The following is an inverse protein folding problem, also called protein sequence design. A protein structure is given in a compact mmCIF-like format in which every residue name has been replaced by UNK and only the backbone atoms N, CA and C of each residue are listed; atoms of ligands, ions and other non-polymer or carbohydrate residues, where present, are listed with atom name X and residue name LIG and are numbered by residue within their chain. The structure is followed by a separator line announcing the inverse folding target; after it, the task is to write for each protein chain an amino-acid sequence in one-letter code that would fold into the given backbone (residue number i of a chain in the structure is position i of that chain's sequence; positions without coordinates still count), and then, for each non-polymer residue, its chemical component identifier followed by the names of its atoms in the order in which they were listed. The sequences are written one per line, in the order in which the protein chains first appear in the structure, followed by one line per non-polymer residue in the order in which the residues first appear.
data_IF_475503008257
#
_entry.id   IF_475503008257
#
_cell.length_a   1.000
_cell.length_b   1.000
_cell.length_c   1.000
_cell.angle_alpha   90.00
_cell.angle_beta   90.00
_cell.angle_gamma   90.00
#
_symmetry.space_group_name_H-M   'P 1'
#
loop_
_entity.id
_entity.type
_entity.pdbx_description
1 polymer ?
#
# COMPACT_ATOMS: atom_id res chain seq x y z
N UNK A 1 12.39 16.16 -25.01
CA UNK A 1 11.94 15.14 -25.26
C UNK A 1 11.81 14.89 -23.69
N UNK A 2 10.67 14.30 -22.90
CA UNK A 2 10.32 14.01 -21.45
C UNK A 2 10.49 12.18 -21.15
N UNK A 3 12.17 12.77 -19.83
CA UNK A 3 12.65 11.12 -19.69
C UNK A 3 11.24 10.36 -18.80
N UNK A 4 11.15 9.15 -18.64
CA UNK A 4 10.20 8.98 -17.33
C UNK A 4 11.36 9.24 -15.57
N UNK A 5 11.90 9.36 -15.96
CA UNK A 5 12.80 10.03 -14.44
C UNK A 5 12.26 11.67 -14.19
N UNK A 6 11.76 12.65 -15.22
CA UNK A 6 11.20 13.83 -15.50
C UNK A 6 9.61 13.82 -14.71
N UNK A 7 9.37 12.28 -15.43
CA UNK A 7 7.56 12.50 -14.99
C UNK A 7 7.80 11.81 -13.36
N UNK A 8 8.82 11.34 -12.97
CA UNK A 8 8.93 10.35 -11.64
C UNK A 8 8.79 11.37 -10.32
N UNK A 9 9.99 12.31 -10.86
CA UNK A 9 10.32 13.35 -10.35
C UNK A 9 9.04 14.40 -9.70
N UNK A 10 8.17 14.54 -10.90
CA UNK A 10 7.15 16.05 -10.91
C UNK A 10 6.23 15.22 -10.22
N UNK A 11 6.00 14.02 -10.34
CA UNK A 11 4.70 13.11 -9.24
C UNK A 11 4.83 13.11 -7.93
N UNK A 12 6.21 13.07 -7.78
CA UNK A 12 6.76 12.95 -6.45
C UNK A 12 6.42 14.24 -5.60
N UNK A 13 6.92 15.26 -6.34
CA UNK A 13 6.66 16.17 -5.81
C UNK A 13 5.69 17.31 -5.83
N UNK A 14 4.59 16.91 -6.82
CA UNK A 14 3.09 16.96 -6.99
C UNK A 14 2.54 16.68 -5.33
N UNK A 15 3.00 14.88 -5.01
CA UNK A 15 2.33 14.53 -3.95
C UNK A 15 2.78 14.94 -2.69
N UNK A 16 4.25 15.57 -2.68
CA UNK A 16 5.11 16.02 -1.17
C UNK A 16 4.14 17.80 -1.46
N UNK A 17 3.72 18.47 -2.15
CA UNK A 17 3.06 19.64 -2.53
C UNK A 17 1.33 19.47 -2.05
N UNK A 18 1.25 18.30 -1.72
CA UNK A 18 -0.29 17.50 -1.10
C UNK A 18 -0.13 17.09 0.36
N UNK A 19 1.38 17.40 0.78
CA UNK A 19 1.47 16.55 2.15
C UNK A 19 1.13 14.82 2.25
N UNK A 20 2.02 14.54 1.50
CA UNK A 20 2.32 13.34 1.03
C UNK A 20 3.96 13.32 1.85
N UNK A 21 4.28 12.31 2.30
CA UNK A 21 5.47 12.33 3.29
C UNK A 21 6.16 11.57 2.12
N UNK A 22 7.81 11.77 1.79
CA UNK A 22 8.24 11.04 1.41
C UNK A 22 9.24 10.06 2.11
N UNK A 23 9.32 9.09 1.40
CA UNK A 23 9.86 7.50 2.00
C UNK A 23 11.38 7.72 0.86
N UNK A 24 12.06 7.56 1.45
CA UNK A 24 13.34 7.35 0.87
C UNK A 24 14.06 5.85 0.83
N UNK A 25 14.42 5.13 -0.60
CA UNK A 25 14.73 3.72 0.02
C UNK A 25 16.04 3.49 0.74
N UNK A 26 16.58 4.73 1.23
CA UNK A 26 17.45 4.67 2.45
C UNK A 26 16.84 4.61 3.86
N UNK A 27 15.32 4.53 3.77
CA UNK A 27 14.69 4.99 5.03
C UNK A 27 14.55 3.73 5.77
N UNK A 28 14.70 3.85 7.23
CA UNK A 28 15.01 2.48 8.50
C UNK A 28 13.91 1.48 7.93
N UNK A 29 12.76 1.54 7.37
CA UNK A 29 12.06 0.72 7.23
C UNK A 29 11.98 -0.37 6.19
N UNK A 30 12.49 0.66 5.03
CA UNK A 30 12.59 -0.39 3.99
C UNK A 30 13.71 -0.73 3.59
N UNK A 31 14.72 -0.44 4.53
CA UNK A 31 16.33 -0.87 4.99
C UNK A 31 16.14 -2.53 5.08
N UNK A 32 15.45 -2.64 6.52
CA UNK A 32 15.14 -3.37 7.38
C UNK A 32 14.09 -4.29 7.22
N UNK A 33 13.11 -4.54 6.38
CA UNK A 33 12.46 -5.42 5.71
C UNK A 33 12.16 -5.96 5.18
N UNK A 34 11.67 -7.76 5.24
CA UNK A 34 12.23 -8.22 4.18
C UNK A 34 11.34 -7.73 2.74
N UNK A 35 11.65 -8.44 1.84
CA UNK A 35 11.14 -7.70 0.09
C UNK A 35 10.18 -8.21 -0.47
N UNK A 36 9.61 -9.66 0.42
CA UNK A 36 8.10 -9.93 0.54
C UNK A 36 7.57 -9.40 1.56
N UNK A 37 7.28 -8.37 2.09
CA UNK A 37 7.30 -7.30 3.19
C UNK A 37 6.55 -6.03 2.45
N UNK A 38 5.27 -6.17 2.34
CA UNK A 38 4.37 -5.02 1.34
C UNK A 38 4.32 -3.52 2.34
N UNK A 39 3.95 -4.29 3.25
CA UNK A 39 3.16 -3.17 4.29
C UNK A 39 4.03 -3.01 5.91
N UNK A 40 4.16 -1.73 5.70
CA UNK A 40 4.70 -1.46 7.13
C UNK A 40 4.09 -1.20 8.25
N UNK A 41 3.75 -2.44 8.77
CA UNK A 41 2.98 -3.34 9.91
C UNK A 41 3.30 -2.35 11.25
N UNK A 42 4.34 -1.64 11.85
CA UNK A 42 4.53 -1.07 12.53
C UNK A 42 3.82 0.57 12.35
N UNK A 43 3.75 0.89 10.95
CA UNK A 43 3.06 2.20 11.30
C UNK A 43 1.67 1.81 11.13
N UNK A 44 1.05 0.80 10.14
CA UNK A 44 -0.04 0.46 10.15
C UNK A 44 -0.78 0.58 11.69
N UNK A 45 -0.23 -0.57 12.55
CA UNK A 45 -0.74 -0.79 13.90
C UNK A 45 -0.41 0.81 14.96
N UNK A 46 0.04 1.60 14.22
CA UNK A 46 0.28 3.34 15.02
C UNK A 46 -0.92 3.95 14.55
N UNK A 47 -1.24 3.79 13.03
CA UNK A 47 -2.16 4.51 12.98
C UNK A 47 -3.38 4.07 12.75
N UNK A 48 -3.78 2.44 12.90
CA UNK A 48 -5.06 1.93 13.72
C UNK A 48 -4.71 2.29 15.21
N UNK A 49 -4.28 2.47 16.20
CA UNK A 49 -4.28 2.92 17.12
C UNK A 49 -5.02 4.26 17.45
N UNK A 50 -4.69 4.97 16.21
CA UNK A 50 -5.18 6.67 16.70
C UNK A 50 -6.71 6.83 15.42
N UNK A 51 -6.71 5.69 14.54
CA UNK A 51 -8.30 5.90 14.25
C UNK A 51 -9.28 5.10 14.22
N UNK A 52 -9.14 4.49 15.22
CA UNK A 52 -9.58 3.25 16.00
C UNK A 52 -10.02 3.84 17.24
N UNK A 53 -11.53 3.63 18.10
CA UNK A 53 -11.74 3.95 19.44
C UNK A 53 -11.12 3.27 20.50
N UNK A 54 -10.71 1.72 20.16
CA UNK A 54 -10.09 0.84 21.02
C UNK A 54 -8.20 0.89 20.67
N UNK A 55 -7.76 0.98 21.62
CA UNK A 55 -6.26 1.23 21.99
C UNK A 55 -5.59 -0.48 22.48
N UNK A 56 -6.86 -1.76 22.66
CA UNK A 56 -6.30 -2.99 22.69
C UNK A 56 -5.42 -3.32 21.78
N UNK A 57 -3.89 -3.36 21.87
CA UNK A 57 -3.01 -3.94 20.97
C UNK A 57 -3.45 -5.28 20.48
N UNK A 58 -3.76 -6.45 21.37
CA UNK A 58 -4.53 -7.82 20.81
C UNK A 58 -5.05 -7.68 19.09
N UNK A 59 -5.94 -6.98 19.86
CA UNK A 59 -7.30 -6.58 18.79
C UNK A 59 -6.88 -5.89 17.95
N UNK A 60 -6.06 -4.96 17.83
CA UNK A 60 -5.51 -3.96 16.50
C UNK A 60 -4.12 -5.08 15.68
N UNK A 61 -3.75 -5.98 16.71
CA UNK A 61 -2.44 -7.00 15.89
C UNK A 61 -3.26 -8.00 15.29
N UNK A 62 -4.43 -8.41 16.16
CA UNK A 62 -5.25 -9.21 14.90
C UNK A 62 -5.85 -8.77 13.69
N UNK A 63 -6.19 -7.23 13.96
CA UNK A 63 -6.75 -6.97 12.75
C UNK A 63 -5.58 -6.83 11.36
N UNK A 64 -4.01 -6.45 11.95
CA UNK A 64 -2.98 -6.37 11.32
C UNK A 64 -2.82 -7.90 10.69
N UNK A 65 -2.75 -8.80 11.70
CA UNK A 65 -2.51 -9.96 10.83
C UNK A 65 -3.26 -10.76 9.67
N UNK A 66 -4.77 -10.53 9.72
CA UNK A 66 -6.22 -10.75 9.02
C UNK A 66 -5.50 -9.92 7.70
N UNK A 67 -4.79 -9.01 7.91
CA UNK A 67 -4.97 -8.18 6.38
C UNK A 67 -3.30 -9.12 5.60
N UNK A 68 -2.42 -9.36 6.45
CA UNK A 68 -1.14 -9.69 6.12
C UNK A 68 -0.95 -11.16 5.80
N UNK A 69 -2.10 -12.30 6.47
CA UNK A 69 -2.14 -13.43 6.05
C UNK A 69 -4.07 -13.46 4.99
N UNK A 70 -3.56 -13.70 3.86
CA UNK A 70 -4.94 -13.49 3.05
C UNK A 70 -4.93 -15.05 2.72
N UNK A 71 -5.79 -16.35 3.33
CA UNK A 71 -5.59 -17.11 3.25
C UNK A 71 -6.35 -17.84 1.54
N UNK A 72 -6.81 -17.03 0.83
CA UNK A 72 -7.88 -17.03 -0.04
C UNK A 72 -7.12 -17.51 -0.68
N UNK A 73 -7.88 -18.46 -1.82
CA UNK A 73 -7.27 -19.52 -2.72
C UNK A 73 -6.69 -18.84 -4.39
N UNK A 74 -6.96 -17.89 -4.43
CA UNK A 74 -6.80 -17.01 -5.71
C UNK A 74 -6.40 -15.78 -5.52
N UNK A 75 -5.56 -15.01 -6.05
CA UNK A 75 -5.29 -13.87 -6.08
C UNK A 75 -6.39 -12.88 -6.42
N UNK A 76 -7.41 -13.53 -7.38
CA UNK A 76 -8.75 -12.90 -7.25
C UNK A 76 -9.57 -12.49 -5.49
N UNK A 77 -9.61 -13.49 -5.51
CA UNK A 77 -10.25 -13.69 -3.87
C UNK A 77 -9.59 -12.87 -2.82
N UNK A 78 -8.25 -12.65 -2.87
CA UNK A 78 -7.61 -12.00 -2.08
C UNK A 78 -7.73 -10.61 -2.21
N UNK A 79 -7.28 -10.37 -3.17
CA UNK A 79 -7.67 -8.78 -3.76
C UNK A 79 -8.70 -8.50 -3.50
N UNK A 80 -10.08 -9.21 -3.65
CA UNK A 80 -11.59 -8.91 -3.61
C UNK A 80 -11.48 -8.69 -1.48
N UNK A 81 -11.21 -9.62 -0.93
CA UNK A 81 -11.14 -9.68 0.51
C UNK A 81 -10.46 -8.34 1.26
N UNK A 82 -9.37 -8.30 0.45
CA UNK A 82 -8.39 -7.10 1.04
C UNK A 82 -9.37 -5.73 0.61
N UNK A 83 -10.06 -5.44 -0.35
CA UNK A 83 -11.07 -4.11 -0.97
C UNK A 83 -11.84 -4.49 -0.10
N UNK A 84 -12.53 -5.32 0.18
CA UNK A 84 -13.45 -5.50 1.47
C UNK A 84 -13.10 -4.84 2.83
N UNK A 85 -12.08 -5.48 3.43
CA UNK A 85 -11.47 -4.91 4.52
C UNK A 85 -11.05 -3.19 4.54
N UNK A 86 -10.69 -2.95 3.38
CA UNK A 86 -10.19 -1.28 3.26
C UNK A 86 -11.37 -0.54 3.23
N UNK A 87 -12.75 -0.97 3.01
CA UNK A 87 -14.23 0.04 2.40
C UNK A 87 -14.73 -0.16 3.85
N UNK A 88 -15.02 -1.92 4.50
CA UNK A 88 -16.22 -1.99 5.66
C UNK A 88 -15.45 -2.23 6.87
N UNK A 89 -13.74 -2.17 6.78
CA UNK A 89 -13.42 -2.81 8.12
C UNK A 89 -13.27 -4.18 8.44
N UNK A 90 -12.56 -4.72 9.56
CA UNK A 90 -12.06 -5.68 9.50
C UNK A 90 -13.29 -5.79 11.20
N UNK A 91 -13.87 -6.96 11.17
CA UNK A 91 -14.27 -7.57 12.69
C UNK A 91 -13.55 -8.50 12.98
N UNK A 92 -13.38 -8.36 14.51
CA UNK A 92 -12.70 -9.02 15.36
C UNK A 92 -13.18 -9.96 16.56
N UNK A 93 -13.11 -11.31 16.47
CA UNK A 93 -14.11 -11.38 17.57
C UNK A 93 -13.16 -11.83 18.85
N UNK A 94 -14.02 -11.21 19.96
CA UNK A 94 -13.41 -11.32 21.29
C UNK A 94 -14.33 -11.61 22.06
N UNK A 95 -13.85 -12.49 22.72
CA UNK A 95 -14.73 -12.60 24.28
C UNK A 95 -14.79 -11.54 25.21
N UNK A 96 -13.79 -10.66 25.21
CA UNK A 96 -13.65 -9.70 26.19
C UNK A 96 -14.50 -8.37 25.79
N UNK A 97 -15.42 -8.24 24.28
CA UNK A 97 -15.97 -7.35 24.58
C UNK A 97 -17.30 -7.66 24.07
N UNK A 98 -18.38 -7.14 24.84
CA UNK A 98 -19.72 -7.35 24.72
C UNK A 98 -20.58 -7.60 22.93
N UNK A 99 -19.93 -6.44 22.48
CA UNK A 99 -19.56 -6.37 20.73
C UNK A 99 -18.20 -6.69 19.81
N UNK A 100 -18.12 -7.58 19.13
CA UNK A 100 -17.10 -7.72 18.33
C UNK A 100 -16.45 -6.10 17.93
N UNK A 101 -15.36 -5.91 18.08
CA UNK A 101 -15.10 -4.83 17.35
C UNK A 101 -14.50 -4.38 16.29
N UNK A 102 -15.12 -3.62 15.34
CA UNK A 102 -14.84 -3.32 13.81
C UNK A 102 -13.37 -2.38 13.74
N UNK A 103 -12.55 -2.50 13.26
CA UNK A 103 -11.79 -2.16 12.81
C UNK A 103 -11.28 -1.69 11.49
N UNK A 104 -11.45 0.02 11.40
CA UNK A 104 -10.70 0.56 10.35
C UNK A 104 -9.63 0.57 9.81
N UNK A 105 -9.40 0.19 8.47
CA UNK A 105 -7.84 0.25 7.99
C UNK A 105 -7.95 1.73 7.85
N UNK A 106 -8.67 2.80 7.22
CA UNK A 106 -8.62 3.99 6.93
C UNK A 106 -9.80 4.96 7.57
N UNK A 107 -9.27 6.16 8.22
CA UNK A 107 -10.50 7.24 8.36
C UNK A 107 -10.80 7.80 6.96
N UNK A 108 -12.10 7.07 6.48
CA UNK A 108 -12.61 8.13 5.19
C UNK A 108 -13.28 9.20 5.43
N UNK A 109 -13.77 9.37 6.99
CA UNK A 109 -14.48 10.67 7.64
C UNK A 109 -13.72 12.03 7.64
N UNK A 110 -12.67 11.61 8.08
CA UNK A 110 -11.37 12.85 8.73
C UNK A 110 -10.40 11.81 8.01
N UNK A 111 -10.11 12.05 6.56
CA UNK A 111 -8.82 11.66 6.03
C UNK A 111 -7.40 11.99 6.51
N UNK A 112 -7.24 13.28 7.28
CA UNK A 112 -6.49 14.22 8.26
C UNK A 112 -6.02 13.27 9.13
N UNK A 113 -6.79 12.38 9.61
CA UNK A 113 -5.91 11.13 10.61
C UNK A 113 -5.24 10.71 9.89
N UNK A 114 -5.62 9.94 8.48
CA UNK A 114 -4.39 9.31 8.03
C UNK A 114 -2.75 9.65 8.02
N UNK A 115 -1.84 8.61 7.43
CA UNK A 115 -0.65 9.11 7.08
C UNK A 115 -1.04 8.50 5.64
N UNK A 116 -0.34 10.02 4.85
CA UNK A 116 -0.01 9.40 3.19
C UNK A 116 1.43 9.66 2.64
N UNK A 117 1.88 8.12 2.28
CA UNK A 117 3.69 8.55 2.05
C UNK A 117 3.46 8.12 0.22
N UNK A 118 4.63 8.54 -0.09
CA UNK A 118 4.92 8.32 -1.65
C UNK A 118 6.35 7.83 -1.38
N UNK A 119 6.60 6.47 -2.12
CA UNK A 119 8.20 6.14 -2.38
C UNK A 119 8.24 6.13 -3.82
N UNK A 120 9.74 5.83 -4.22
CA UNK A 120 10.08 5.32 -5.80
C UNK A 120 11.28 4.28 -5.39
N UNK A 121 10.77 3.86 -6.43
CA UNK A 121 11.89 2.47 -7.24
C UNK A 121 12.29 2.01 -5.68
N UNK A 122 11.11 1.40 -5.20
CA UNK A 122 11.56 0.13 -4.28
C UNK A 122 11.00 -1.41 -4.34
N UNK A 123 12.76 -2.14 -4.35
CA UNK A 123 12.34 -3.44 -4.63
C UNK A 123 11.74 -3.98 -3.60
N UNK A 124 10.81 -4.52 -4.85
CA UNK A 124 9.95 -6.24 -4.27
C UNK A 124 10.09 -7.09 -4.59
N UNK A 125 10.22 -8.35 -4.04
CA UNK A 125 10.02 -9.55 -3.95
C UNK A 125 9.05 -11.02 -4.43
N UNK A 126 7.86 -10.74 -5.29
CA UNK A 126 7.28 -11.89 -6.04
C UNK A 126 7.48 -13.45 -6.22
N UNK A 127 7.71 -14.08 -4.99
CA UNK A 127 8.30 -15.09 -5.33
C UNK A 127 9.20 -15.09 -6.03
N UNK A 128 9.80 -15.67 -7.33
CA UNK A 128 11.23 -15.77 -7.93
C UNK A 128 11.40 -14.49 -8.76
N UNK A 129 10.30 -13.53 -8.59
CA UNK A 129 10.58 -12.04 -9.54
C UNK A 129 10.91 -10.66 -8.75
N UNK A 130 11.79 -10.55 -8.74
CA UNK A 130 11.68 -8.48 -8.75
C UNK A 130 11.30 -7.75 -9.43
N UNK A 131 10.31 -7.08 -8.41
CA UNK A 131 9.69 -5.92 -8.99
C UNK A 131 10.21 -4.70 -8.32
N UNK A 132 10.73 -3.27 -9.12
CA UNK A 132 10.56 -2.03 -8.56
C UNK A 132 9.79 -1.35 -9.78
N UNK A 133 8.66 -1.02 -9.04
CA UNK A 133 7.69 0.03 -9.58
C UNK A 133 8.30 1.24 -9.19
N UNK A 134 7.76 2.52 -10.57
CA UNK A 134 8.63 3.57 -10.42
C UNK A 134 7.94 4.49 -9.09
N UNK A 135 7.17 4.54 -8.96
CA UNK A 135 5.94 5.13 -8.18
C UNK A 135 4.94 4.40 -6.93
N UNK A 136 5.28 4.02 -5.36
CA UNK A 136 4.36 3.65 -4.93
C UNK A 136 3.40 4.56 -3.75
N UNK A 137 2.42 4.78 -3.51
CA UNK A 137 1.93 5.43 -2.60
C UNK A 137 1.08 4.33 -1.29
N UNK A 138 1.28 4.87 -0.23
CA UNK A 138 1.07 4.36 0.50
C UNK A 138 0.04 5.22 1.41
N UNK A 139 -1.34 4.41 2.17
CA UNK A 139 -1.93 4.92 2.79
C UNK A 139 -1.79 3.90 4.27
N UNK A 140 -1.61 4.56 5.87
CA UNK A 140 -1.26 4.15 7.18
C UNK A 140 -0.11 2.74 7.02
N UNK A 141 0.84 3.19 5.24
CA UNK A 141 1.71 1.91 5.89
C UNK A 141 1.23 0.68 4.56
N UNK A 142 -0.07 0.85 4.18
CA UNK A 142 -0.48 -0.42 3.12
C UNK A 142 0.28 0.68 1.75
N UNK A 143 0.64 -0.12 0.93
CA UNK A 143 0.72 0.00 -0.61
C UNK A 143 -0.50 -0.16 -1.22
N UNK A 144 -1.60 1.31 -1.42
CA UNK A 144 -2.45 1.03 -2.38
C UNK A 144 -2.25 1.42 -3.73
N UNK A 145 -1.28 2.10 -3.86
CA UNK A 145 -1.12 2.61 -5.64
C UNK A 145 0.22 2.31 -6.20
N UNK A 146 0.13 1.48 -6.86
CA UNK A 146 0.96 1.60 -8.14
C UNK A 146 1.00 1.71 -9.23
N UNK A 147 2.47 2.80 -9.43
CA UNK A 147 2.79 3.55 -10.46
C UNK A 147 3.72 2.89 -11.95
N UNK A 148 3.56 2.70 -12.93
CA UNK A 148 4.46 2.34 -13.89
C UNK A 148 4.30 3.71 -14.77
N UNK A 149 5.66 4.45 -15.02
CA UNK A 149 5.46 5.66 -16.05
C UNK A 149 6.19 4.86 -17.18
N UNK A 150 5.86 5.54 -18.43
CA UNK A 150 6.12 5.53 -19.49
C UNK A 150 7.12 7.11 -20.18
N UNK A 151 8.21 6.84 -20.71
CA UNK A 151 8.26 8.32 -21.86
C UNK A 151 7.22 8.33 -22.60
N UNK A 152 7.03 9.24 -22.86
CA UNK A 152 6.11 10.09 -24.04
C UNK A 152 6.58 10.21 -25.62
N UNK A 153 6.83 8.91 -25.97
CA UNK A 153 7.08 8.72 -27.40
C UNK A 153 5.96 8.95 -28.48
N UNK A 154 6.26 9.95 -29.24
CA UNK A 154 4.67 10.26 -30.49
C UNK A 154 5.03 9.20 -30.90
N UNK A 155 5.41 7.69 -30.71
CA UNK A 155 4.86 6.51 -30.94
C UNK A 155 4.55 5.06 -30.06
N UNK A 156 3.60 6.05 -29.15
CA UNK A 156 2.88 5.24 -27.61
C UNK A 156 2.06 4.53 -28.30
N UNK A 157 2.50 2.76 -29.23
CA UNK A 157 2.38 1.83 -29.64
C UNK A 157 1.84 1.14 -28.82
N UNK A 158 0.18 0.44 -29.31
CA UNK A 158 0.01 -1.22 -28.24
C UNK A 158 0.61 -1.39 -27.35
N UNK A 159 2.18 -2.01 -28.27
CA UNK A 159 3.10 -3.02 -27.62
C UNK A 159 3.81 -2.19 -26.41
N UNK A 160 3.82 -1.14 -26.30
CA UNK A 160 4.36 0.00 -25.25
C UNK A 160 3.37 0.25 -23.66
N UNK A 161 2.00 -0.35 -24.09
CA UNK A 161 0.50 -0.77 -23.03
C UNK A 161 0.74 -2.06 -22.39
N UNK A 162 1.17 -3.08 -23.84
CA UNK A 162 1.07 -4.32 -23.40
C UNK A 162 2.67 -4.69 -22.06
N UNK A 163 3.47 -3.65 -22.61
CA UNK A 163 4.85 -4.22 -22.04
C UNK A 163 4.16 -3.68 -20.48
N UNK A 164 3.73 -2.59 -20.22
CA UNK A 164 3.65 -1.81 -18.96
C UNK A 164 2.46 -2.65 -18.15
N UNK A 165 1.90 -3.21 -18.65
CA UNK A 165 0.93 -4.16 -18.09
C UNK A 165 1.81 -5.27 -18.11
N UNK A 166 2.45 -5.98 -18.39
CA UNK A 166 3.14 -6.97 -18.21
C UNK A 166 3.89 -6.48 -16.96
N UNK A 167 4.58 -5.63 -16.90
CA UNK A 167 5.71 -4.94 -15.55
C UNK A 167 4.64 -5.17 -14.64
N UNK A 168 3.55 -4.73 -14.63
CA UNK A 168 3.04 -4.53 -13.04
C UNK A 168 2.32 -6.23 -12.76
N UNK A 169 2.77 -7.34 -13.38
CA UNK A 169 2.45 -8.43 -13.15
C UNK A 169 0.80 -8.95 -13.68
N UNK A 170 0.39 -8.55 -15.09
CA UNK A 170 -1.04 -8.56 -15.74
C UNK A 170 -1.26 -10.30 -15.09
N UNK A 171 -2.62 -9.96 -14.93
CA UNK A 171 -3.68 -10.99 -14.24
C UNK A 171 -3.99 -11.90 -15.59
#
# INVERSE_FOLDING_TARGET
MVYESDIEEAIIELLKNKNYEFIDVNDNWILNRKLDEFINKDLLLDCLSRINVTNDFEILNEAVNKITRLENPSLFERNFAFHKYLIDGITIESKNYPVNPLIRLIDFESPENNIFQVSHQVKFNEGRNNRIPDVVIYINGLPLIVMELKSFSEDATKAMLEDAYNQLGGC
#
